data_IF_229833503140
#
_entry.id   IF_229833503140
#
_cell.length_a   1.000
_cell.length_b   1.000
_cell.length_c   1.000
_cell.angle_alpha   90.00
_cell.angle_beta   90.00
_cell.angle_gamma   90.00
#
_symmetry.space_group_name_H-M   'P 1'
#
loop_
_entity.id
_entity.type
_entity.pdbx_description
1 polymer ?
#
# COMPACT_ATOMS: atom_id res chain seq x y z
N UNK A 1 1.80 -9.01 14.68
CA UNK A 1 1.18 -7.98 14.98
C UNK A 1 0.05 -7.78 14.04
N UNK A 2 -0.97 -7.40 14.17
CA UNK A 2 -2.27 -7.14 12.83
C UNK A 2 -1.92 -5.69 12.20
N UNK A 3 -1.67 -5.78 11.06
CA UNK A 3 -1.82 -5.11 9.92
C UNK A 3 -2.55 -3.71 10.30
N UNK A 4 -3.87 -3.55 11.06
CA UNK A 4 -4.72 -2.19 11.26
C UNK A 4 -4.15 -1.67 12.25
N UNK A 5 -2.97 -2.47 13.10
CA UNK A 5 -2.46 -1.68 13.97
C UNK A 5 -1.59 -0.91 13.39
N UNK A 6 -0.78 -1.15 12.76
CA UNK A 6 0.42 -0.74 12.29
C UNK A 6 0.09 0.53 11.30
N UNK A 7 -1.04 0.19 10.81
CA UNK A 7 -1.79 1.89 10.14
C UNK A 7 -2.25 2.52 11.18
N UNK A 8 -3.19 2.14 12.18
CA UNK A 8 -3.21 3.02 12.96
C UNK A 8 -1.77 3.58 14.04
N UNK A 9 -1.13 2.87 14.27
CA UNK A 9 0.01 3.59 15.14
C UNK A 9 0.76 4.84 13.74
N UNK A 10 0.97 4.33 12.52
CA UNK A 10 1.24 5.59 11.87
C UNK A 10 0.42 6.58 11.57
N UNK A 11 -0.78 6.67 11.96
CA UNK A 11 -1.34 8.08 11.69
C UNK A 11 -1.92 8.48 12.88
N UNK A 12 -2.04 7.96 14.23
CA UNK A 12 -2.01 7.95 15.72
C UNK A 12 -1.02 8.64 15.92
N UNK A 13 -0.31 7.72 16.43
CA UNK A 13 1.13 7.88 16.74
C UNK A 13 2.61 8.57 15.93
N UNK A 14 2.69 8.70 15.06
CA UNK A 14 3.34 9.18 14.13
C UNK A 14 2.96 10.28 13.50
N UNK A 15 1.59 10.32 13.03
CA UNK A 15 1.44 12.01 12.35
C UNK A 15 1.21 11.81 11.31
N UNK A 16 1.61 10.45 10.34
CA UNK A 16 1.41 10.45 8.87
C UNK A 16 0.16 10.96 8.02
N UNK A 17 0.48 11.68 7.39
CA UNK A 17 -0.62 11.90 6.43
C UNK A 17 -1.16 10.90 5.24
N UNK A 18 -0.52 10.27 5.08
CA UNK A 18 -0.58 9.01 4.60
C UNK A 18 0.59 7.98 4.16
N UNK A 19 -0.16 6.84 4.06
CA UNK A 19 0.45 6.05 3.99
C UNK A 19 0.48 5.11 2.23
N UNK A 20 1.33 4.52 1.45
CA UNK A 20 1.60 4.15 0.27
C UNK A 20 2.31 2.63 0.38
N UNK A 21 1.23 1.54 -0.23
CA UNK A 21 2.33 0.80 -0.82
C UNK A 21 2.18 -0.05 -2.61
N UNK A 22 2.64 -0.77 -2.37
CA UNK A 22 3.27 -1.32 -4.03
C UNK A 22 2.88 -3.01 -4.15
N UNK A 23 2.26 -3.38 -5.12
CA UNK A 23 2.39 -4.38 -5.22
C UNK A 23 2.83 -4.90 -6.95
N UNK A 24 3.92 -5.47 -6.63
CA UNK A 24 4.70 -6.45 -8.24
C UNK A 24 3.93 -7.22 -8.84
N UNK A 25 3.24 -7.45 -9.74
CA UNK A 25 3.12 -8.81 -10.13
C UNK A 25 1.48 -9.50 -9.52
N UNK A 26 0.85 -8.74 -9.38
CA UNK A 26 -0.74 -9.17 -9.00
C UNK A 26 -1.13 -10.58 -7.95
N UNK A 27 -0.68 -10.40 -6.77
CA UNK A 27 -0.34 -10.86 -5.90
C UNK A 27 -1.87 -10.67 -5.03
N UNK A 28 -2.57 -11.60 -5.10
CA UNK A 28 -4.24 -11.56 -4.22
C UNK A 28 -3.74 -11.07 -2.67
N UNK A 29 -3.03 -12.15 -2.15
CA UNK A 29 -2.79 -12.13 -0.59
C UNK A 29 -2.44 -10.72 -0.14
N UNK A 30 -1.39 -9.88 -0.66
CA UNK A 30 -1.42 -8.76 -0.87
C UNK A 30 -1.69 -7.42 -0.80
N UNK A 31 -3.31 -7.64 -2.06
CA UNK A 31 -3.98 -6.67 -2.41
C UNK A 31 -5.09 -6.99 -1.22
N UNK A 32 -5.67 -7.85 -0.96
CA UNK A 32 -6.32 -7.96 0.31
C UNK A 32 -6.05 -7.54 1.49
N UNK A 33 -4.45 -7.44 1.93
CA UNK A 33 -3.87 -6.85 3.11
C UNK A 33 -4.25 -5.47 2.88
N UNK A 34 -3.70 -5.17 1.78
CA UNK A 34 -3.68 -3.70 1.52
C UNK A 34 -5.13 -3.05 1.75
N UNK A 35 -6.11 -4.04 1.29
CA UNK A 35 -7.45 -3.14 1.18
C UNK A 35 -8.11 -3.34 2.50
N UNK A 36 -8.02 -4.42 3.60
CA UNK A 36 -7.74 -4.56 4.69
C UNK A 36 -7.46 -3.31 5.84
N UNK A 37 -6.47 -2.86 5.04
CA UNK A 37 -5.91 -1.72 6.13
C UNK A 37 -6.41 -0.26 5.67
N UNK A 38 -7.53 -0.06 4.46
CA UNK A 38 -8.22 1.20 3.97
C UNK A 38 -7.79 1.30 2.89
N UNK A 39 -6.47 1.08 2.34
CA UNK A 39 -6.00 1.46 1.26
C UNK A 39 -6.77 0.88 -0.48
N UNK A 40 -6.87 2.07 -0.58
CA UNK A 40 -7.18 1.79 -2.32
C UNK A 40 -6.10 2.02 -3.66
N UNK A 41 -6.60 1.52 -4.73
CA UNK A 41 -6.01 1.70 -5.85
C UNK A 41 -5.64 3.28 -6.16
N UNK A 42 -4.48 3.38 -6.49
CA UNK A 42 -4.47 4.48 -7.03
C UNK A 42 -4.24 4.64 -8.59
N UNK A 43 -2.51 4.07 -8.93
CA UNK A 43 -2.33 3.86 -10.26
C UNK A 43 -1.53 2.67 -10.62
N UNK A 44 -1.06 2.14 -11.69
CA UNK A 44 0.14 1.42 -12.18
C UNK A 44 0.87 2.02 -12.97
N UNK A 45 2.16 1.20 -12.70
CA UNK A 45 3.58 1.81 -13.67
C UNK A 45 4.16 1.11 -14.27
N UNK A 46 4.98 0.57 -15.42
CA UNK A 46 5.95 -0.40 -15.53
C UNK A 46 6.91 0.30 -15.32
N UNK A 47 7.65 -0.56 -13.96
CA UNK A 47 9.16 -0.30 -13.60
C UNK A 47 9.77 -1.51 -13.72
N UNK A 48 11.32 -0.95 -14.06
CA UNK A 48 12.61 -2.02 -14.32
C UNK A 48 12.75 -2.41 -12.71
N UNK A 49 12.46 -3.95 -12.63
CA UNK A 49 13.13 -4.59 -11.17
C UNK A 49 14.97 -5.02 -11.44
N UNK A 50 15.84 -4.24 -11.03
CA UNK A 50 17.16 -4.25 -11.30
C UNK A 50 17.61 -6.00 -11.02
N UNK A 51 17.00 -6.46 -10.14
CA UNK A 51 17.59 -7.19 -9.10
C UNK A 51 16.83 -8.56 -10.16
N UNK A 52 15.83 -8.66 -10.60
CA UNK A 52 15.16 -9.39 -11.39
C UNK A 52 15.52 -9.39 -12.89
N UNK A 53 16.23 -8.57 -13.53
CA UNK A 53 16.48 -7.70 -14.10
C UNK A 53 15.80 -7.80 -15.71
N UNK A 54 14.11 -7.69 -15.13
CA UNK A 54 13.07 -7.29 -15.90
C UNK A 54 12.16 -5.85 -15.68
N UNK A 55 11.39 -5.89 -16.26
CA UNK A 55 10.09 -4.92 -16.02
C UNK A 55 9.02 -5.96 -15.31
N UNK A 56 8.51 -4.61 -14.41
CA UNK A 56 7.10 -5.43 -14.02
C UNK A 56 5.89 -4.76 -13.77
N UNK A 57 4.62 -4.43 -13.45
CA UNK A 57 3.67 -3.71 -13.95
C UNK A 57 3.60 -3.43 -12.37
N UNK A 58 4.05 -2.53 -11.59
CA UNK A 58 3.46 -2.17 -9.88
C UNK A 58 2.11 -1.62 -10.16
N UNK A 59 1.43 -2.09 -8.96
CA UNK A 59 -0.35 -1.62 -8.44
C UNK A 59 0.73 -0.50 -7.17
N UNK A 60 0.10 0.53 -7.28
CA UNK A 60 0.12 1.53 -6.19
C UNK A 60 -1.63 1.85 -5.58
N UNK A 61 -1.18 1.25 -4.42
CA UNK A 61 -1.90 1.56 -3.05
C UNK A 61 -2.09 2.41 -2.12
N UNK A 62 -3.08 3.36 -1.99
CA UNK A 62 -2.67 4.33 -0.44
C UNK A 62 -4.07 4.54 0.14
N UNK A 63 -3.66 5.16 1.56
CA UNK A 63 -4.49 5.40 2.62
C UNK A 63 -4.31 6.75 2.60
N UNK A 64 -5.23 7.67 3.36
CA UNK A 64 -4.87 9.15 3.53
C UNK A 64 -5.56 9.01 5.08
N UNK A 65 -4.77 10.55 5.85
CA UNK A 65 -5.06 10.43 7.40
C UNK A 65 -7.07 10.77 6.93
N UNK A 66 -7.04 11.01 5.88
CA UNK A 66 -8.83 11.49 6.04
C UNK A 66 -9.60 10.72 6.07
N UNK A 67 -8.94 9.75 4.90
CA UNK A 67 -9.93 8.57 4.35
C UNK A 67 -10.26 7.22 6.47
N UNK A 68 -8.49 7.41 6.60
CA UNK A 68 -8.69 6.51 7.49
C UNK A 68 -10.01 7.00 9.22
N UNK A 69 -9.35 8.32 9.00
CA UNK A 69 -10.74 8.65 10.42
C UNK A 69 -12.14 9.02 9.55
N UNK A 70 -12.19 8.14 8.96
CA UNK A 70 -13.85 8.46 8.81
C UNK A 70 -14.19 7.12 8.94
#
# INVERSE_FOLDING_TARGET
MAVKEVVRHAFADRGYQALGAADYGGNRKSKRVMQKCGMTYRLSRIEAVEQLGETRRAHYFAVTRREWER
#
